data_IF_197527684216
#
_entry.id   IF_197527684216
#
_cell.length_a   1.000
_cell.length_b   1.000
_cell.length_c   1.000
_cell.angle_alpha   90.00
_cell.angle_beta   90.00
_cell.angle_gamma   90.00
#
_symmetry.space_group_name_H-M   'P 1'
#
loop_
_entity.id
_entity.type
_entity.pdbx_description
1 polymer ?
#
# COMPACT_ATOMS: atom_id res chain seq x y z
N UNK A 1 10.63 5.60 -9.71
CA UNK A 1 9.87 4.29 -9.16
C UNK A 1 9.71 3.63 -10.29
N UNK A 2 10.43 2.03 -10.33
CA UNK A 2 10.43 1.03 -11.65
C UNK A 2 8.85 0.59 -12.10
N UNK A 3 8.13 0.38 -12.93
CA UNK A 3 7.43 -0.84 -13.40
C UNK A 3 6.89 -1.17 -12.32
N UNK A 4 7.19 -2.13 -11.79
CA UNK A 4 7.50 -3.41 -10.80
C UNK A 4 7.05 -2.69 -9.61
N UNK A 5 7.64 -1.45 -9.04
CA UNK A 5 7.07 -0.98 -7.86
C UNK A 5 5.96 0.06 -7.66
N UNK A 6 6.02 -0.12 -8.93
CA UNK A 6 4.34 0.77 -9.28
C UNK A 6 3.31 -0.26 -9.02
N UNK A 7 3.31 -1.32 -9.57
CA UNK A 7 2.19 -2.88 -9.87
C UNK A 7 2.45 -3.04 -8.48
N UNK A 8 3.35 -3.33 -7.76
CA UNK A 8 3.41 -3.65 -6.30
C UNK A 8 2.99 -2.68 -5.40
N UNK A 9 2.95 -1.31 -5.59
CA UNK A 9 2.32 -0.39 -4.63
C UNK A 9 0.84 -0.37 -4.96
N UNK A 10 0.05 -0.38 -5.76
CA UNK A 10 -1.24 -0.46 -6.28
C UNK A 10 -1.80 -1.56 -5.55
N UNK A 11 -0.96 -3.07 -6.05
CA UNK A 11 -1.60 -3.80 -5.20
C UNK A 11 -1.71 -3.88 -3.56
N UNK A 12 -0.52 -3.54 -2.97
CA UNK A 12 -0.90 -3.39 -1.49
C UNK A 12 -1.59 -2.44 -1.50
N UNK A 13 -1.96 -1.40 -1.88
CA UNK A 13 -3.06 -0.47 -1.11
C UNK A 13 -4.28 -1.08 -1.79
N UNK A 14 -4.86 -2.25 -2.82
CA UNK A 14 -5.81 -2.65 -3.23
C UNK A 14 -6.26 -3.72 -1.90
N UNK A 15 -5.16 -4.30 -1.64
CA UNK A 15 -5.50 -5.22 -0.35
C UNK A 15 -5.61 -4.84 0.82
N UNK A 16 -4.50 -4.05 1.29
CA UNK A 16 -5.32 -3.03 2.57
C UNK A 16 -6.50 -2.80 2.39
N UNK A 17 -7.26 -1.93 0.99
CA UNK A 17 -8.24 -1.52 0.91
C UNK A 17 -9.73 -2.66 1.28
N UNK A 18 -9.38 -4.08 0.68
CA UNK A 18 -10.16 -4.95 0.70
C UNK A 18 -10.37 -5.61 2.10
N UNK A 19 -9.19 -5.77 2.57
CA UNK A 19 -9.14 -6.03 4.28
C UNK A 19 -10.17 -5.29 5.44
N UNK A 20 -9.80 -3.89 5.01
CA UNK A 20 -10.12 -2.65 5.46
C UNK A 20 -11.79 -2.83 5.42
N UNK A 21 -12.17 -3.25 4.54
CA UNK A 21 -13.99 -3.30 4.17
C UNK A 21 -14.03 -4.67 4.47
N UNK A 22 -13.42 -5.57 5.08
CA UNK A 22 -13.75 -6.88 6.08
C UNK A 22 -14.11 -6.12 7.32
N UNK A 23 -14.92 -5.52 7.68
CA UNK A 23 -14.83 -5.41 9.15
C UNK A 23 -15.95 -6.31 9.93
N UNK A 24 -16.22 -5.99 11.58
CA UNK A 24 -17.38 -6.70 12.43
C UNK A 24 -17.10 -8.64 12.08
N UNK A 25 -18.08 -9.15 12.02
CA UNK A 25 -17.78 -10.36 11.69
C UNK A 25 -17.25 -10.88 10.73
N UNK A 26 -16.42 -10.03 9.31
CA UNK A 26 -16.05 -10.97 8.20
C UNK A 26 -14.34 -10.09 8.55
N UNK A 27 -14.45 -9.67 9.70
CA UNK A 27 -12.88 -9.85 9.94
C UNK A 27 -12.40 -11.14 10.34
N UNK A 28 -10.83 -11.29 9.92
CA UNK A 28 -10.00 -12.53 10.64
C UNK A 28 -9.20 -11.69 11.17
N UNK A 29 -8.99 -13.11 12.46
CA UNK A 29 -7.58 -12.97 12.96
C UNK A 29 -6.25 -12.79 12.12
N UNK A 30 -5.86 -13.51 11.28
CA UNK A 30 -4.93 -13.50 10.16
C UNK A 30 -4.65 -11.46 9.09
N UNK A 31 -5.97 -10.84 9.21
CA UNK A 31 -5.55 -9.93 8.94
C UNK A 31 -5.00 -8.26 9.38
N UNK A 32 -5.03 -8.62 10.81
CA UNK A 32 -3.70 -7.99 11.38
C UNK A 32 -2.49 -8.08 10.99
N UNK A 33 -1.61 -9.68 10.97
CA UNK A 33 -0.80 -10.02 10.60
C UNK A 33 -0.09 -8.97 9.04
N UNK A 34 -1.36 -9.42 8.29
CA UNK A 34 -1.37 -9.30 6.92
C UNK A 34 -1.20 -7.54 6.78
N UNK A 35 -1.62 -7.26 7.62
CA UNK A 35 -1.91 -5.44 7.64
C UNK A 35 -0.71 -4.59 7.81
N UNK A 36 0.00 -5.20 9.02
CA UNK A 36 1.45 -4.94 9.30
C UNK A 36 2.11 -5.46 8.28
N UNK A 37 2.37 -6.68 7.46
CA UNK A 37 3.18 -6.56 6.03
C UNK A 37 2.96 -5.22 5.52
N UNK A 38 1.63 -5.18 4.61
CA UNK A 38 1.45 -4.36 3.99
C UNK A 38 2.03 -3.13 4.47
N UNK A 39 1.41 -2.32 5.63
CA UNK A 39 2.11 -1.17 6.42
C UNK A 39 3.33 -1.04 5.94
N UNK A 40 4.81 -2.10 6.46
CA UNK A 40 5.52 -1.77 6.23
C UNK A 40 5.92 -1.94 5.15
N UNK A 41 5.99 -2.58 4.06
CA UNK A 41 6.42 -2.62 2.71
C UNK A 41 5.53 -0.71 1.64
N UNK A 42 4.63 -0.42 2.45
CA UNK A 42 4.17 0.79 1.44
C UNK A 42 5.07 1.91 2.55
N UNK A 43 5.56 1.33 3.37
CA UNK A 43 6.45 2.69 4.21
C UNK A 43 7.71 2.89 3.24
N UNK A 44 8.15 1.21 2.66
CA UNK A 44 9.32 1.71 1.61
C UNK A 44 8.85 2.11 0.88
N UNK A 45 8.18 2.12 -0.16
CA UNK A 45 7.85 2.62 -1.36
C UNK A 45 7.14 4.04 -1.31
N UNK A 46 6.38 4.83 -0.31
CA UNK A 46 5.87 5.83 -0.39
C UNK A 46 6.62 7.26 -0.47
N UNK A 47 8.10 6.85 0.07
CA UNK A 47 9.41 8.08 -0.25
C UNK A 47 9.35 8.29 -1.64
N UNK A 48 9.26 7.23 -2.88
CA UNK A 48 9.81 6.58 -3.27
C UNK A 48 8.72 7.36 -4.58
N UNK A 49 7.15 7.63 -3.83
CA UNK A 49 6.30 7.84 -5.23
C UNK A 49 6.08 9.47 -4.71
N UNK A 50 6.45 9.71 -3.10
CA UNK A 50 6.23 11.15 -2.93
C UNK A 50 7.82 11.85 -4.02
N UNK A 51 8.82 11.61 -4.13
CA UNK A 51 9.91 11.78 -4.80
C UNK A 51 9.54 12.07 -6.77
N UNK A 52 8.01 11.37 -6.90
CA UNK A 52 8.09 11.07 -8.13
C UNK A 52 6.65 12.32 -8.24
N UNK A 53 5.97 12.34 -7.31
CA UNK A 53 5.40 13.66 -7.48
C UNK A 53 5.60 15.20 -7.41
N UNK A 54 7.19 15.25 -6.54
CA UNK A 54 7.88 16.53 -6.58
C UNK A 54 8.40 16.58 -8.04
N UNK A 55 8.72 15.63 -8.59
CA UNK A 55 9.46 15.68 -9.37
C UNK A 55 8.57 16.52 -10.85
N UNK A 56 7.39 15.49 -10.71
CA UNK A 56 5.96 15.70 -11.34
C UNK A 56 5.09 17.41 -11.12
N UNK A 57 5.35 17.57 -9.93
CA UNK A 57 4.43 19.12 -9.56
C UNK A 57 5.50 20.31 -9.79
N UNK A 58 6.91 20.04 -10.17
CA UNK A 58 8.36 20.88 -10.37
C UNK A 58 8.33 21.74 -12.34
N UNK A 59 6.31 21.24 -12.55
CA UNK A 59 6.67 22.18 -14.00
C UNK A 59 5.17 22.80 -14.39
#
# INVERSE_FOLDING_TARGET
MTAQQVSKYIDLVDRRTDILSHSGVDWKPEYGLELNQIEKELAELSPLVDEEHKKRGKK
#
